data_IF_989000049684
#
_entry.id   IF_989000049684
#
_cell.length_a   1.000
_cell.length_b   1.000
_cell.length_c   1.000
_cell.angle_alpha   90.00
_cell.angle_beta   90.00
_cell.angle_gamma   90.00
#
_symmetry.space_group_name_H-M   'P 1'
#
loop_
_entity.id
_entity.type
_entity.pdbx_description
1 polymer ?
#
# COMPACT_ATOMS: atom_id res chain seq x y z
N UNK A 1 -19.12 -4.26 -19.76
CA UNK A 1 -19.30 -3.91 -18.01
C UNK A 1 -17.27 -3.18 -17.59
N UNK A 2 -17.24 -2.45 -17.83
CA UNK A 2 -15.55 -2.30 -17.35
C UNK A 2 -14.93 -3.22 -16.50
N UNK A 3 -13.45 -3.57 -16.43
CA UNK A 3 -13.02 -4.39 -16.15
C UNK A 3 -12.15 -3.59 -14.56
N UNK A 4 -12.80 -2.79 -13.91
CA UNK A 4 -12.80 -1.83 -12.74
C UNK A 4 -13.56 -1.00 -12.61
N UNK A 5 -13.02 -0.27 -11.39
CA UNK A 5 -13.92 0.93 -10.70
C UNK A 5 -12.83 2.08 -10.11
N UNK A 6 -13.00 3.23 -10.33
CA UNK A 6 -11.76 4.55 -9.68
C UNK A 6 -13.19 4.86 -9.14
N UNK A 7 -12.67 5.56 -7.61
CA UNK A 7 -13.54 6.23 -6.72
C UNK A 7 -12.29 7.72 -6.02
N UNK A 8 -13.10 8.78 -6.24
CA UNK A 8 -12.16 9.80 -5.30
C UNK A 8 -13.12 10.04 -4.15
N UNK A 9 -12.50 10.60 -3.23
CA UNK A 9 -13.20 11.46 -2.50
C UNK A 9 -11.94 12.36 -1.50
N UNK A 10 -12.25 12.93 -0.41
CA UNK A 10 -11.61 13.82 0.52
C UNK A 10 -10.16 13.66 1.08
N UNK A 11 -10.18 11.77 1.30
CA UNK A 11 -9.04 11.56 1.97
C UNK A 11 -8.07 10.97 0.68
N UNK A 12 -8.49 10.66 -0.58
CA UNK A 12 -8.03 9.63 -1.73
C UNK A 12 -8.84 9.03 -3.10
N UNK A 13 -7.64 8.23 -3.70
CA UNK A 13 -8.32 7.39 -4.70
C UNK A 13 -8.29 5.75 -4.08
N UNK A 14 -9.63 5.05 -4.08
CA UNK A 14 -10.30 3.62 -4.24
C UNK A 14 -9.84 3.30 -5.82
N UNK A 15 -9.10 2.27 -5.93
CA UNK A 15 -9.19 1.68 -7.11
C UNK A 15 -9.18 0.42 -7.14
N UNK A 16 -10.50 -0.22 -7.76
CA UNK A 16 -10.09 -2.11 -8.10
C UNK A 16 -10.37 -2.10 -9.38
N UNK A 17 -9.58 -3.56 -9.30
CA UNK A 17 -9.40 -4.35 -10.71
C UNK A 17 -10.55 -5.48 -10.23
N UNK A 18 -11.01 -5.56 -11.23
CA UNK A 18 -12.00 -7.39 -11.18
C UNK A 18 -11.38 -8.26 -11.84
N UNK A 19 -12.21 -9.44 -11.55
CA UNK A 19 -11.84 -10.68 -12.33
C UNK A 19 -11.47 -10.47 -13.98
N UNK A 20 -12.70 -10.05 -14.17
CA UNK A 20 -12.94 -9.62 -15.73
C UNK A 20 -11.90 -8.74 -16.51
N UNK A 21 -11.17 -7.90 -15.29
CA UNK A 21 -10.01 -6.93 -16.20
C UNK A 21 -8.90 -7.61 -17.63
N UNK A 22 -9.03 -7.46 -18.45
CA UNK A 22 -8.25 -7.57 -19.76
C UNK A 22 -7.54 -6.34 -19.90
N UNK A 23 -6.33 -7.05 -20.95
CA UNK A 23 -5.03 -5.84 -21.48
C UNK A 23 -6.00 -5.25 -22.16
N UNK A 24 -6.94 -4.93 -22.35
CA UNK A 24 -7.65 -3.94 -23.32
C UNK A 24 -8.36 -2.93 -22.42
N UNK A 25 -8.68 -3.35 -21.53
CA UNK A 25 -8.94 -2.10 -19.98
C UNK A 25 -7.81 -1.75 -19.73
N UNK A 26 -6.40 -1.59 -19.88
CA UNK A 26 -5.47 -0.70 -19.33
C UNK A 26 -5.33 0.59 -19.58
N UNK A 27 -5.63 0.29 -21.10
CA UNK A 27 -5.07 2.08 -21.15
C UNK A 27 -6.22 3.07 -20.83
N UNK A 28 -7.65 2.27 -20.27
CA UNK A 28 -8.60 3.50 -19.61
C UNK A 28 -8.43 3.54 -18.22
N UNK A 29 -8.67 2.25 -17.55
CA UNK A 29 -7.35 2.17 -16.08
C UNK A 29 -7.12 3.21 -15.68
N UNK A 30 -5.91 2.95 -16.74
CA UNK A 30 -4.69 3.92 -16.50
C UNK A 30 -4.66 5.48 -16.72
N UNK A 31 -5.66 5.59 -17.66
CA UNK A 31 -6.04 7.44 -17.91
C UNK A 31 -6.82 7.29 -16.78
N UNK A 32 -8.31 7.07 -16.19
CA UNK A 32 -8.97 7.08 -15.14
C UNK A 32 -8.45 6.99 -14.05
N UNK A 33 -6.99 6.46 -13.61
CA UNK A 33 -6.45 6.35 -12.39
C UNK A 33 -5.62 8.24 -12.20
N UNK A 34 -5.25 8.01 -13.12
CA UNK A 34 -4.41 9.54 -13.47
C UNK A 34 -5.24 10.50 -13.38
N UNK A 35 -6.33 11.24 -13.97
CA UNK A 35 -7.44 11.80 -13.90
C UNK A 35 -7.95 11.79 -12.44
N UNK A 36 -8.07 10.71 -11.20
CA UNK A 36 -8.68 10.54 -10.10
C UNK A 36 -7.49 11.31 -8.95
N UNK A 37 -6.26 10.51 -9.13
CA UNK A 37 -4.97 10.74 -8.39
C UNK A 37 -5.28 12.65 -8.97
N UNK A 38 -5.13 12.86 -10.00
CA UNK A 38 -4.99 14.28 -10.69
C UNK A 38 -6.19 15.54 -9.83
N UNK A 39 -7.42 15.13 -9.42
CA UNK A 39 -8.37 15.64 -8.76
C UNK A 39 -8.04 15.93 -7.20
N UNK A 40 -7.83 15.25 -6.85
CA UNK A 40 -7.79 14.78 -5.32
C UNK A 40 -6.43 15.98 -4.45
N UNK A 41 -5.30 15.67 -5.69
CA UNK A 41 -3.76 16.43 -5.47
C UNK A 41 -4.36 17.96 -5.38
N UNK A 42 -5.47 18.42 -5.81
CA UNK A 42 -5.35 19.85 -5.91
C UNK A 42 -5.73 20.46 -4.95
N UNK A 43 -6.23 19.94 -4.12
CA UNK A 43 -6.10 20.33 -2.29
C UNK A 43 -5.78 21.04 -1.73
N UNK A 44 -4.23 20.75 -1.98
CA UNK A 44 -3.28 20.96 -1.27
C UNK A 44 -2.54 20.19 -0.13
N UNK A 45 -3.33 18.98 -0.03
CA UNK A 45 -3.52 17.60 1.05
C UNK A 45 -2.59 16.53 -0.14
N UNK A 46 -1.95 16.18 0.77
CA UNK A 46 -1.31 14.62 -0.22
C UNK A 46 -2.23 13.77 -0.31
N UNK A 47 -2.55 13.13 -1.71
CA UNK A 47 -3.55 12.70 -1.99
C UNK A 47 -3.06 11.09 -1.96
N UNK A 48 -3.98 9.95 -1.10
CA UNK A 48 -3.48 8.59 -1.09
C UNK A 48 -4.04 8.01 -1.92
N UNK A 49 -3.80 6.48 -2.23
CA UNK A 49 -4.50 5.95 -3.15
C UNK A 49 -4.50 4.37 -2.10
N UNK A 50 -5.75 3.57 -2.49
CA UNK A 50 -5.92 2.63 -2.36
C UNK A 50 -6.27 1.93 -3.74
N UNK A 51 -5.43 0.26 -3.67
CA UNK A 51 -5.23 -0.26 -5.36
C UNK A 51 -5.60 -1.44 -4.50
N UNK A 52 -6.90 -2.36 -5.17
CA UNK A 52 -6.77 -3.92 -5.01
C UNK A 52 -6.78 -4.26 -6.39
N UNK A 53 -5.99 -4.86 -6.86
CA UNK A 53 -5.41 -5.84 -8.09
C UNK A 53 -5.79 -6.92 -7.97
N UNK A 54 -6.13 -7.88 -6.45
CA UNK A 54 -5.70 -9.09 -6.70
C UNK A 54 -6.65 -10.28 -7.43
N UNK A 55 -7.31 -9.63 -8.30
CA UNK A 55 -8.46 -10.52 -8.96
C UNK A 55 -8.10 -9.97 -10.70
N UNK A 56 -6.61 -9.20 -10.35
CA UNK A 56 -6.21 -9.28 -12.09
C UNK A 56 -4.92 -9.48 -12.45
N UNK A 57 -4.38 -9.95 -13.73
CA UNK A 57 -3.02 -10.21 -13.96
C UNK A 57 -2.75 -8.80 -14.28
N UNK A 58 -1.85 -8.16 -14.42
CA UNK A 58 -1.41 -6.89 -14.52
C UNK A 58 0.31 -6.99 -15.78
N UNK A 59 0.13 -6.51 -17.11
CA UNK A 59 1.08 -6.26 -17.89
C UNK A 59 2.39 -5.52 -17.10
N UNK A 60 3.23 -5.64 -17.74
CA UNK A 60 4.30 -4.44 -17.11
C UNK A 60 4.33 -3.12 -17.35
N UNK A 61 3.52 -3.05 -18.46
CA UNK A 61 3.39 -1.25 -18.59
C UNK A 61 1.74 -0.80 -17.69
N UNK A 62 1.22 -1.87 -17.34
CA UNK A 62 0.14 -1.58 -16.56
C UNK A 62 1.09 -1.78 -14.94
N UNK A 63 1.84 -1.86 -14.41
CA UNK A 63 2.46 -1.82 -13.39
C UNK A 63 3.28 -0.95 -13.33
N UNK A 64 4.29 -0.68 -14.54
CA UNK A 64 4.66 0.79 -14.73
C UNK A 64 3.63 1.99 -15.10
N UNK A 65 2.72 1.88 -15.51
CA UNK A 65 1.81 3.40 -14.91
C UNK A 65 1.18 3.54 -13.45
N UNK A 66 0.98 2.15 -12.62
CA UNK A 66 0.22 2.71 -11.33
C UNK A 66 1.57 2.65 -10.82
N UNK A 67 2.76 2.34 -10.91
CA UNK A 67 4.24 3.11 -10.25
C UNK A 67 4.12 4.26 -10.46
N UNK A 68 4.44 4.93 -11.64
CA UNK A 68 4.40 6.41 -12.38
C UNK A 68 3.49 6.91 -11.26
N UNK A 69 2.03 6.46 -10.79
CA UNK A 69 1.18 7.45 -9.88
C UNK A 69 1.62 7.14 -8.63
N UNK A 70 2.22 6.22 -8.01
CA UNK A 70 2.68 6.03 -6.73
C UNK A 70 3.69 6.92 -6.30
N UNK A 71 4.39 7.22 -7.00
CA UNK A 71 5.84 7.84 -6.98
C UNK A 71 5.42 9.66 -7.46
N UNK A 72 4.20 9.93 -7.88
CA UNK A 72 4.24 11.08 -8.15
C UNK A 72 4.61 12.23 -6.61
N UNK A 73 5.04 12.98 -6.99
CA UNK A 73 5.13 13.93 -5.97
C UNK A 73 3.49 14.69 -5.18
N UNK A 74 3.56 14.77 -4.26
CA UNK A 74 2.27 14.98 -3.36
C UNK A 74 1.44 13.06 -3.22
N UNK A 75 1.61 12.59 -3.32
CA UNK A 75 1.07 11.10 -3.15
C UNK A 75 1.42 10.64 -1.32
N UNK A 76 0.23 10.64 -1.03
CA UNK A 76 0.37 10.14 1.07
C UNK A 76 -0.08 8.74 1.16
N UNK A 77 0.22 8.10 2.32
CA UNK A 77 0.08 7.11 2.66
C UNK A 77 -0.37 5.95 2.13
N UNK A 78 -0.41 5.49 0.34
CA UNK A 78 -0.98 4.46 -0.02
C UNK A 78 -0.71 3.52 0.06
N UNK A 79 -1.54 2.63 -0.53
CA UNK A 79 -1.25 0.88 -0.37
C UNK A 79 -2.02 0.08 -1.60
N UNK A 80 -1.27 -0.99 -1.94
CA UNK A 80 -1.68 -1.60 -3.15
C UNK A 80 -1.47 -3.27 -2.49
N UNK A 81 -2.84 -4.14 -3.06
CA UNK A 81 -3.29 -5.20 -2.23
C UNK A 81 -3.05 -6.49 -3.86
N UNK A 82 -2.39 -6.97 -3.86
CA UNK A 82 -2.05 -8.19 -4.53
C UNK A 82 -1.99 -9.60 -4.48
N UNK A 83 -2.54 -10.44 -5.48
CA UNK A 83 -2.30 -11.87 -5.26
C UNK A 83 -0.77 -12.63 -5.82
N UNK A 84 0.10 -11.97 -6.47
CA UNK A 84 0.48 -12.48 -6.96
C UNK A 84 2.29 -12.17 -5.78
N UNK A 85 2.93 -12.96 -5.66
CA UNK A 85 3.88 -12.28 -4.72
C UNK A 85 5.13 -11.87 -5.49
N UNK A 86 5.51 -12.56 -7.15
CA UNK A 86 6.45 -12.11 -7.83
C UNK A 86 6.13 -10.58 -8.14
N UNK A 87 4.70 -10.20 -8.63
CA UNK A 87 4.86 -8.97 -9.39
C UNK A 87 4.53 -8.00 -7.54
N UNK A 88 4.27 -8.71 -6.78
CA UNK A 88 4.26 -7.48 -5.41
C UNK A 88 6.14 -6.92 -5.18
N UNK A 89 6.92 -7.64 -5.11
CA UNK A 89 7.77 -7.74 -5.09
C UNK A 89 9.05 -7.24 -6.34
N UNK A 90 8.23 -7.18 -7.20
CA UNK A 90 8.82 -5.65 -8.52
C UNK A 90 8.50 -4.84 -8.34
N UNK A 91 7.23 -4.56 -7.81
CA UNK A 91 6.36 -3.53 -7.00
C UNK A 91 7.37 -2.85 -5.66
N UNK A 92 7.89 -3.44 -4.80
CA UNK A 92 8.23 -2.96 -3.92
C UNK A 92 9.65 -2.32 -4.24
N UNK A 93 10.10 -2.90 -5.05
CA UNK A 93 11.88 -3.04 -5.45
C UNK A 93 11.71 -1.52 -5.97
N UNK A 94 11.03 -1.86 -6.86
CA UNK A 94 11.10 -0.28 -7.77
C UNK A 94 10.51 1.14 -6.72
N UNK A 95 9.80 0.63 -5.69
CA UNK A 95 9.21 2.05 -4.84
C UNK A 95 10.20 2.08 -3.71
N UNK A 96 10.94 1.30 -3.66
CA UNK A 96 12.02 1.27 -2.77
C UNK A 96 13.19 1.92 -3.52
N UNK A 97 13.41 2.01 -4.60
CA UNK A 97 14.28 2.45 -5.57
C UNK A 97 14.05 4.03 -5.77
N UNK A 98 13.03 4.22 -5.79
CA UNK A 98 12.43 5.32 -6.11
C UNK A 98 11.95 6.33 -4.45
N UNK A 99 12.90 5.88 -3.62
CA UNK A 99 12.83 5.75 -2.07
C UNK A 99 11.32 6.73 -1.66
N UNK A 100 9.89 5.93 -2.45
CA UNK A 100 9.11 6.26 -1.76
C UNK A 100 8.37 4.70 -1.14
N UNK A 101 8.94 3.87 -0.71
CA UNK A 101 8.88 2.74 0.06
C UNK A 101 8.57 3.17 1.66
N UNK A 102 8.71 3.75 1.78
CA UNK A 102 8.60 4.57 2.91
C UNK A 102 6.56 4.68 3.42
N UNK A 103 6.22 5.47 1.78
CA UNK A 103 5.02 6.15 2.33
C UNK A 103 4.19 5.07 1.59
N UNK A 104 4.14 4.10 1.00
CA UNK A 104 3.56 2.94 -0.13
C UNK A 104 3.70 1.68 0.65
N UNK A 105 2.48 0.53 0.58
CA UNK A 105 2.57 -0.72 1.60
C UNK A 105 2.05 -1.35 0.29
N UNK A 106 2.47 -2.43 0.32
CA UNK A 106 2.27 -4.08 -0.68
C UNK A 106 1.74 -4.91 -0.04
N UNK A 107 0.74 -5.04 -0.35
CA UNK A 107 -0.05 -6.22 0.80
C UNK A 107 -0.10 -7.46 -0.44
N UNK A 108 0.13 -8.66 0.05
CA UNK A 108 -0.03 -9.82 -0.35
C UNK A 108 -0.94 -10.85 0.24
N UNK A 109 -1.98 -11.02 -0.51
CA UNK A 109 -3.36 -11.61 -0.02
C UNK A 109 -4.06 -13.03 -0.56
N UNK A 110 -4.63 -13.84 0.11
CA UNK A 110 -5.17 -14.99 -0.65
C UNK A 110 -6.62 -14.77 -0.75
N UNK A 111 -6.86 -14.53 -1.60
CA UNK A 111 -8.85 -14.14 -2.08
C UNK A 111 -9.14 -13.07 -1.33
N UNK A 112 -10.48 -13.02 -1.04
CA UNK A 112 -11.18 -12.08 0.12
C UNK A 112 -10.94 -11.72 1.08
N UNK A 113 -9.63 -11.30 1.39
CA UNK A 113 -9.56 -11.01 3.21
C UNK A 113 -9.89 -9.63 3.12
N UNK A 114 -10.93 -9.63 4.18
CA UNK A 114 -11.29 -8.44 4.80
C UNK A 114 -10.31 -7.68 5.46
N UNK A 115 -9.17 -8.59 6.15
CA UNK A 115 -8.35 -8.16 7.45
C UNK A 115 -7.28 -7.39 6.73
N UNK A 116 -6.83 -7.98 5.41
CA UNK A 116 -5.89 -6.94 4.65
C UNK A 116 -6.39 -5.69 3.81
N UNK A 117 -7.74 -5.48 3.71
CA UNK A 117 -8.44 -4.70 3.47
C UNK A 117 -8.58 -3.43 4.83
N UNK A 118 -8.89 -3.93 5.45
CA UNK A 118 -9.01 -2.89 6.93
C UNK A 118 -7.50 -2.41 7.40
N UNK A 119 -6.24 -3.45 7.50
CA UNK A 119 -4.83 -3.11 7.48
C UNK A 119 -4.48 -1.87 6.33
N UNK A 120 -4.78 -2.07 5.32
CA UNK A 120 -4.50 -0.97 4.30
C UNK A 120 -5.28 0.29 4.75
N UNK A 121 -6.32 -0.09 4.99
CA UNK A 121 -6.84 1.73 5.23
C UNK A 121 -6.29 1.94 6.73
N UNK A 122 -6.13 0.93 7.91
CA UNK A 122 -5.23 1.53 9.03
C UNK A 122 -4.25 2.39 8.49
N UNK A 123 -3.50 1.99 7.65
CA UNK A 123 -1.90 2.33 7.02
C UNK A 123 -2.61 3.77 6.15
N UNK A 124 -3.37 4.13 5.64
CA UNK A 124 -3.70 5.09 4.72
C UNK A 124 -4.06 6.41 6.13
N UNK A 125 -5.04 6.21 6.73
CA UNK A 125 -5.99 6.66 7.46
C UNK A 125 -4.67 7.17 8.70
N UNK A 126 -4.78 6.14 9.49
CA UNK A 126 -4.18 6.56 10.89
C UNK A 126 -2.76 6.15 10.77
N UNK A 127 -1.95 5.71 9.34
CA UNK A 127 -0.05 5.60 9.31
C UNK A 127 0.14 4.23 10.37
N UNK A 128 -0.68 3.80 10.88
CA UNK A 128 -0.81 2.19 11.51
C UNK A 128 -0.26 1.29 10.28
N UNK A 129 1.34 0.49 10.71
CA UNK A 129 1.58 -0.45 9.67
C UNK A 129 0.86 -1.65 9.55
N UNK A 130 0.37 -2.37 8.23
CA UNK A 130 -0.30 -3.32 8.32
C UNK A 130 0.14 -4.25 8.93
N UNK A 131 -0.22 -5.62 9.91
CA UNK A 131 -0.40 -6.01 10.55
C UNK A 131 -0.72 -7.86 10.11
N UNK A 132 -1.53 -7.33 8.92
CA UNK A 132 -1.82 -8.67 7.99
C UNK A 132 -1.69 -8.77 6.49
N UNK A 133 -2.05 -9.84 6.04
CA UNK A 133 -1.03 -9.97 4.63
C UNK A 133 0.48 -10.35 4.90
N UNK A 134 0.88 -11.23 3.65
CA UNK A 134 2.04 -11.50 3.45
C UNK A 134 2.86 -10.37 2.85
N UNK A 135 4.22 -9.83 3.91
CA UNK A 135 5.39 -8.86 3.38
C UNK A 135 5.77 -9.78 2.09
N UNK A 136 6.19 -9.37 0.96
CA UNK A 136 6.69 -9.81 -0.55
C UNK A 136 7.49 -11.04 -0.06
N UNK A 137 8.96 -10.58 0.98
CA UNK A 137 10.05 -11.42 1.40
C UNK A 137 9.76 -11.91 3.02
N UNK A 138 8.13 -12.25 3.07
CA UNK A 138 8.29 -12.88 4.45
C UNK A 138 7.85 -14.56 3.63
N UNK A 139 8.25 -15.22 4.12
CA UNK A 139 7.68 -17.01 3.96
C UNK A 139 6.74 -17.07 4.67
N UNK A 140 5.67 -17.48 3.38
CA UNK A 140 4.41 -18.32 4.32
C UNK A 140 3.82 -18.58 5.68
N UNK A 141 2.93 -18.20 6.41
CA UNK A 141 2.66 -18.68 7.48
C UNK A 141 2.94 -17.93 8.59
N UNK A 142 3.96 -16.83 9.07
CA UNK A 142 4.16 -15.98 9.93
C UNK A 142 3.07 -14.90 10.28
N UNK A 143 2.31 -15.36 10.94
CA UNK A 143 1.64 -14.01 12.21
C UNK A 143 2.49 -13.53 12.89
N UNK A 144 2.55 -12.64 12.23
CA UNK A 144 3.51 -11.25 13.73
C UNK A 144 2.71 -11.48 14.29
N UNK A 145 3.60 -11.76 15.83
CA UNK A 145 2.85 -11.48 16.61
C UNK A 145 2.82 -10.72 17.13
N UNK A 146 2.19 -9.74 18.15
CA UNK A 146 2.12 -9.08 19.18
C UNK A 146 1.17 -9.20 20.50
N UNK A 147 2.25 -8.46 21.42
CA UNK A 147 3.58 -7.32 21.26
C UNK A 147 4.58 -8.16 21.20
N UNK A 148 5.54 -7.46 19.96
CA UNK A 148 6.80 -7.37 20.01
C UNK A 148 7.50 -6.44 21.03
N UNK A 149 8.47 -7.16 21.91
CA UNK A 149 8.64 -5.96 23.09
C UNK A 149 9.36 -4.92 22.89
N UNK A 150 8.99 -4.00 23.06
CA UNK A 150 9.70 -2.60 22.77
C UNK A 150 10.73 -2.87 23.67
N UNK A 151 11.78 -2.70 23.06
CA UNK A 151 13.38 -2.72 23.64
C UNK A 151 13.25 -1.27 24.05
N UNK A 152 12.76 -0.84 25.38
CA UNK A 152 12.63 0.29 26.36
C UNK A 152 14.46 0.38 26.44
N UNK A 153 14.96 1.26 25.89
CA UNK A 153 16.39 1.57 26.24
C UNK A 153 15.83 2.23 27.63
N UNK A 154 15.20 2.30 28.60
CA UNK A 154 15.39 2.88 29.79
C UNK A 154 17.12 2.80 30.21
N UNK A 155 18.19 3.98 29.86
CA UNK A 155 18.93 4.39 30.43
C UNK A 155 18.74 3.88 32.19
N UNK A 156 20.01 3.10 32.48
CA UNK A 156 20.09 3.01 34.32
C UNK A 156 20.93 4.15 34.64
N UNK A 157 20.10 4.96 34.88
CA UNK A 157 20.18 5.33 35.99
C UNK A 157 21.16 4.85 37.05
N UNK A 158 22.00 5.82 37.62
CA UNK A 158 23.03 4.67 38.28
C UNK A 158 22.18 5.29 39.89
N UNK A 159 22.61 4.26 40.77
CA UNK A 159 22.40 4.58 42.34
C UNK A 159 22.36 5.93 42.91
N UNK A 160 21.84 6.95 43.42
CA UNK A 160 22.36 7.69 44.15
C UNK A 160 22.05 6.83 45.36
N UNK A 161 23.33 7.25 46.18
CA UNK A 161 24.17 6.96 47.50
C UNK A 161 23.26 7.93 48.51
N UNK A 162 22.46 7.56 49.38
CA UNK A 162 22.33 8.67 50.68
C UNK A 162 23.58 9.18 51.49
N UNK A 163 23.44 10.26 51.23
CA UNK A 163 24.02 10.82 52.74
C UNK A 163 23.75 10.33 54.03
N UNK A 164 24.53 10.49 54.52
CA UNK A 164 24.76 10.03 56.00
C UNK A 164 26.29 10.72 56.58
#
# INVERSE_FOLDING_TARGET
>A
MKGFSIAANDWGVHAILYKGFTEADSAAWLAALREAVGMVGKAGRASSLFADLRDATLSSASLDGLFAQLTRMGIGRSAVLLSDPATAKRLRAALDTANAGHAVRVLVTDGRDRVSIAAAYSWILNGTEPRAGRVPDALSGEILTFPAPVRDSFATQPPMRAAS
#
